data_IF_008800544997
#
_entry.id   IF_008800544997
#
_cell.length_a   1.000
_cell.length_b   1.000
_cell.length_c   1.000
_cell.angle_alpha   90.00
_cell.angle_beta   90.00
_cell.angle_gamma   90.00
#
_symmetry.space_group_name_H-M   'P 1'
#
loop_
_entity.id
_entity.type
_entity.pdbx_description
1 polymer ?
#
# COMPACT_ATOMS: atom_id res chain seq x y z
N UNK A 1 20.74 15.96 -12.24
CA UNK A 1 21.28 17.61 -11.86
C UNK A 1 20.34 18.36 -10.84
N UNK A 2 20.62 19.21 -9.93
CA UNK A 2 20.44 19.84 -8.95
C UNK A 2 18.98 20.19 -8.16
N UNK A 3 18.63 19.69 -7.01
CA UNK A 3 17.63 19.83 -5.91
C UNK A 3 16.96 21.18 -6.87
N UNK A 4 15.26 21.09 -6.29
CA UNK A 4 14.58 21.85 -5.84
C UNK A 4 14.03 21.41 -4.36
N UNK A 5 14.54 21.42 -3.26
CA UNK A 5 14.17 21.57 -2.06
C UNK A 5 13.15 22.80 -2.44
N UNK A 6 11.40 22.25 -2.40
CA UNK A 6 10.66 23.89 -2.64
C UNK A 6 10.33 23.29 -1.02
N UNK A 7 11.08 23.84 -0.16
CA UNK A 7 10.13 24.61 1.07
C UNK A 7 8.92 25.40 1.07
N UNK A 8 7.71 25.14 1.00
CA UNK A 8 6.41 25.21 0.98
C UNK A 8 6.05 25.57 2.43
N UNK A 9 6.41 26.75 3.03
CA UNK A 9 5.68 27.73 4.04
C UNK A 9 4.43 27.72 3.76
N UNK A 10 3.54 27.60 4.10
CA UNK A 10 2.32 27.77 3.92
C UNK A 10 1.31 28.56 4.69
N UNK A 11 0.79 29.47 5.17
CA UNK A 11 0.28 30.30 6.38
C UNK A 11 -0.58 29.58 7.07
N UNK A 12 -1.03 29.46 8.46
CA UNK A 12 -1.87 28.83 9.25
C UNK A 12 -3.07 29.86 9.13
N UNK A 13 -4.24 29.19 8.95
CA UNK A 13 -5.26 29.52 9.19
C UNK A 13 -6.06 29.53 10.75
N UNK A 14 -5.69 30.08 11.55
CA UNK A 14 -6.12 30.20 12.91
C UNK A 14 -7.94 29.91 12.57
N UNK A 15 -7.85 28.67 13.57
CA UNK A 15 -9.35 28.33 13.99
C UNK A 15 -9.28 27.84 14.54
N UNK A 16 -10.43 28.88 15.44
CA UNK A 16 -10.83 29.13 16.93
C UNK A 16 -10.78 27.79 17.46
N UNK A 17 -9.98 28.10 18.88
CA UNK A 17 -10.40 27.54 20.18
C UNK A 17 -11.89 27.27 20.66
N UNK A 18 -12.64 25.98 20.21
CA UNK A 18 -13.70 26.25 21.15
C UNK A 18 -13.33 24.72 22.66
N UNK A 19 -12.98 25.79 23.70
CA UNK A 19 -12.67 25.07 24.58
C UNK A 19 -13.95 24.39 25.12
N UNK A 20 -13.81 22.68 24.83
CA UNK A 20 -14.72 22.15 25.56
C UNK A 20 -14.18 22.08 27.23
N UNK A 21 -15.33 22.82 28.00
CA UNK A 21 -14.92 22.90 29.25
C UNK A 21 -14.71 21.90 30.12
N UNK A 22 -13.87 21.66 30.96
CA UNK A 22 -13.69 20.49 31.35
C UNK A 22 -14.81 20.33 32.83
N UNK A 23 -15.70 19.74 32.59
CA UNK A 23 -16.80 19.28 33.96
C UNK A 23 -16.55 17.79 33.78
N UNK A 24 -16.41 17.09 34.58
CA UNK A 24 -16.49 15.67 35.55
C UNK A 24 -15.53 14.40 34.91
N UNK A 25 -14.10 14.90 35.62
CA UNK A 25 -13.55 13.49 35.26
C UNK A 25 -14.07 11.85 35.67
N UNK A 26 -14.78 11.24 35.49
CA UNK A 26 -14.73 9.46 35.39
C UNK A 26 -13.85 9.26 33.93
N UNK A 27 -13.32 8.59 34.10
CA UNK A 27 -12.25 7.16 33.74
C UNK A 27 -13.25 6.72 32.17
N UNK A 28 -13.66 7.82 31.52
CA UNK A 28 -13.99 7.47 30.24
C UNK A 28 -12.91 6.82 29.60
N UNK A 29 -13.18 5.29 29.23
CA UNK A 29 -12.74 4.50 28.06
C UNK A 29 -13.05 4.79 26.75
N UNK A 30 -12.40 5.85 26.36
CA UNK A 30 -12.34 6.49 25.16
C UNK A 30 -12.10 5.27 24.01
N UNK A 31 -13.68 5.32 22.92
CA UNK A 31 -13.18 4.48 22.25
C UNK A 31 -11.96 4.38 21.04
N UNK A 32 -11.99 2.85 20.70
CA UNK A 32 -10.45 3.16 19.97
C UNK A 32 -10.61 3.88 18.46
N UNK A 33 -12.04 3.66 17.83
CA UNK A 33 -12.19 4.70 16.76
C UNK A 33 -12.00 6.18 17.21
N UNK A 34 -11.95 6.91 18.28
CA UNK A 34 -11.94 8.12 18.91
C UNK A 34 -10.49 8.34 18.82
N UNK A 35 -9.53 7.33 19.83
CA UNK A 35 -8.59 7.43 19.66
C UNK A 35 -7.44 7.32 17.91
N UNK A 36 -8.23 6.99 17.33
CA UNK A 36 -7.79 6.77 16.04
C UNK A 36 -7.82 7.93 15.33
N UNK A 37 -8.90 8.81 14.91
CA UNK A 37 -9.52 10.18 14.40
C UNK A 37 -8.84 11.34 15.32
N UNK A 38 -8.83 11.05 16.35
CA UNK A 38 -7.76 12.23 17.61
C UNK A 38 -6.13 11.96 16.69
N UNK A 39 -5.97 10.94 16.73
CA UNK A 39 -4.17 11.30 16.60
C UNK A 39 -4.08 11.64 14.73
N UNK A 40 -5.13 11.10 13.98
CA UNK A 40 -4.92 10.94 12.59
C UNK A 40 -5.12 13.04 12.38
N UNK A 41 -6.20 13.56 13.47
CA UNK A 41 -6.18 14.66 13.22
C UNK A 41 -5.24 15.39 13.68
N UNK A 42 -4.34 15.01 14.83
CA UNK A 42 -3.07 15.49 15.25
C UNK A 42 -2.13 15.27 14.50
N UNK A 43 -1.73 14.22 13.68
CA UNK A 43 -0.62 14.02 12.68
C UNK A 43 -0.44 15.39 11.89
N UNK A 44 -2.16 15.25 11.47
CA UNK A 44 -2.58 16.39 10.00
C UNK A 44 -2.23 18.01 10.35
N UNK A 45 -1.91 17.90 11.69
CA UNK A 45 -2.03 19.59 12.30
C UNK A 45 -0.19 19.57 12.57
N UNK A 46 0.43 18.39 13.08
CA UNK A 46 1.81 18.41 13.40
C UNK A 46 2.35 17.02 13.60
N UNK A 47 3.26 16.75 12.77
CA UNK A 47 3.82 15.64 12.33
C UNK A 47 4.67 14.96 13.42
N UNK A 48 5.47 15.89 13.96
CA UNK A 48 5.75 15.32 15.21
C UNK A 48 5.55 14.54 16.08
N UNK A 49 3.81 14.76 16.55
CA UNK A 49 3.50 13.69 17.26
C UNK A 49 3.69 12.08 16.61
N UNK A 50 4.35 11.65 15.66
CA UNK A 50 4.80 10.25 15.24
C UNK A 50 5.56 9.95 14.59
N UNK A 51 6.89 11.28 14.64
CA UNK A 51 7.91 11.04 14.19
C UNK A 51 8.95 10.20 15.50
N UNK A 52 9.54 8.97 15.10
CA UNK A 52 10.34 8.11 15.67
C UNK A 52 9.63 7.27 16.52
N UNK A 53 7.85 7.39 16.40
CA UNK A 53 7.37 6.47 16.86
C UNK A 53 7.37 4.90 16.38
N UNK A 54 7.17 4.01 16.53
CA UNK A 54 7.48 2.54 16.03
C UNK A 54 5.92 2.23 15.23
N UNK A 55 6.14 1.75 13.82
CA UNK A 55 5.52 0.68 13.06
C UNK A 55 4.20 0.45 14.45
N UNK A 56 4.15 -0.70 15.66
CA UNK A 56 3.14 -0.87 16.22
C UNK A 56 2.48 0.46 16.85
N UNK A 57 3.37 1.60 17.46
CA UNK A 57 2.87 2.80 17.82
C UNK A 57 1.56 3.54 16.86
N UNK A 58 1.88 3.37 15.66
CA UNK A 58 1.36 3.68 14.16
C UNK A 58 0.05 3.29 14.60
N UNK A 59 0.25 2.20 14.27
CA UNK A 59 -1.28 0.84 13.91
C UNK A 59 -2.02 0.84 15.06
N UNK A 60 -1.41 1.12 16.70
CA UNK A 60 -2.50 1.05 17.83
C UNK A 60 -3.19 2.25 17.76
N UNK A 61 -2.46 3.87 17.06
CA UNK A 61 -2.89 4.71 17.52
C UNK A 61 -3.63 5.38 16.39
N UNK A 62 -4.04 5.15 15.36
CA UNK A 62 -3.74 5.62 14.09
C UNK A 62 -4.96 4.54 12.83
N UNK A 63 -4.77 3.17 13.76
CA UNK A 63 -5.75 2.25 13.01
C UNK A 63 -5.04 1.46 12.47
N UNK A 64 -5.56 0.36 11.33
CA UNK A 64 -5.14 -0.25 9.68
C UNK A 64 -5.25 1.03 8.50
N UNK A 65 -4.08 0.72 7.91
CA UNK A 65 -3.77 1.79 6.90
C UNK A 65 -4.49 1.36 5.60
N UNK A 66 -5.03 2.47 4.53
CA UNK A 66 -5.92 1.80 3.30
C UNK A 66 -4.26 1.13 2.90
N UNK A 67 -3.40 1.20 2.88
CA UNK A 67 -2.07 0.38 2.14
C UNK A 67 -0.99 0.43 3.02
N UNK A 68 -0.40 -0.65 3.13
CA UNK A 68 1.12 -1.22 3.65
C UNK A 68 1.70 -1.17 2.63
N UNK A 69 3.07 -0.38 2.13
CA UNK A 69 3.86 -0.25 1.03
C UNK A 69 5.08 -0.79 1.54
N UNK A 70 5.56 -2.01 1.18
CA UNK A 70 6.97 -2.21 0.88
C UNK A 70 7.94 -1.94 -0.43
N UNK A 71 9.02 -1.48 0.40
CA UNK A 71 10.19 -1.09 -0.50
C UNK A 71 11.41 -2.62 -0.37
N UNK A 72 11.27 -3.50 -1.16
CA UNK A 72 12.14 -4.44 -1.49
C UNK A 72 13.84 -4.67 -1.78
N UNK A 73 14.60 -4.82 -1.66
CA UNK A 73 15.70 -5.23 -2.35
C UNK A 73 15.88 -6.51 -2.23
N UNK A 74 15.47 -7.36 -3.67
CA UNK A 74 16.09 -8.68 -3.65
C UNK A 74 17.04 -8.83 -4.78
N UNK A 75 18.07 -9.81 -4.51
CA UNK A 75 18.96 -9.65 -5.46
C UNK A 75 19.31 -10.97 -6.28
N UNK A 76 19.56 -11.26 -7.31
CA UNK A 76 19.40 -11.97 -8.51
C UNK A 76 18.04 -12.16 -8.93
N UNK A 77 17.42 -10.77 -9.04
CA UNK A 77 15.80 -10.72 -9.85
C UNK A 77 16.34 -9.51 -11.16
N UNK A 78 16.49 -10.24 -12.56
CA UNK A 78 16.51 -9.60 -13.64
C UNK A 78 15.05 -9.46 -14.26
N UNK A 79 14.15 -10.18 -14.15
CA UNK A 79 13.03 -10.53 -14.64
C UNK A 79 11.74 -11.26 -14.18
N UNK A 80 10.79 -11.10 -14.70
CA UNK A 80 9.29 -12.01 -14.56
C UNK A 80 9.32 -12.98 -13.86
N UNK A 81 10.34 -14.19 -15.13
CA UNK A 81 10.64 -15.89 -15.05
C UNK A 81 11.73 -15.61 -13.55
N UNK A 82 12.21 -15.40 -13.38
CA UNK A 82 13.05 -14.97 -11.68
C UNK A 82 11.86 -14.78 -10.63
N UNK A 83 10.83 -13.75 -10.56
CA UNK A 83 10.22 -13.93 -10.05
C UNK A 83 9.16 -15.35 -9.36
N UNK A 84 8.87 -16.05 -10.82
CA UNK A 84 8.35 -17.72 -10.73
C UNK A 84 9.52 -18.21 -9.89
N UNK A 85 10.62 -18.01 -9.77
CA UNK A 85 11.12 -19.09 -9.68
C UNK A 85 11.69 -19.06 -7.90
N UNK A 86 10.51 -17.60 -6.96
CA UNK A 86 10.47 -17.94 -5.72
C UNK A 86 9.79 -18.95 -5.08
N UNK A 87 9.36 -19.49 -6.02
CA UNK A 87 8.62 -20.73 -5.54
C UNK A 87 9.60 -21.61 -4.68
N UNK A 88 9.74 -21.72 -3.66
CA UNK A 88 9.75 -22.97 -2.64
C UNK A 88 11.63 -23.08 -2.42
N UNK A 89 12.11 -22.14 -3.05
CA UNK A 89 13.61 -21.65 -2.14
C UNK A 89 13.62 -20.87 -1.29
N UNK A 90 14.53 -20.55 -0.12
CA UNK A 90 15.00 -19.84 0.99
C UNK A 90 15.17 -18.18 -0.17
N UNK A 91 14.46 -17.46 0.20
CA UNK A 91 14.89 -16.00 -0.42
C UNK A 91 15.96 -15.72 0.34
N UNK A 92 17.14 -16.01 0.36
CA UNK A 92 18.17 -16.03 1.56
C UNK A 92 18.58 -14.28 1.46
N UNK A 93 17.86 -13.28 0.53
CA UNK A 93 18.43 -12.19 0.36
C UNK A 93 17.34 -11.23 0.08
N UNK A 94 16.13 -11.33 0.80
CA UNK A 94 14.75 -10.48 0.80
C UNK A 94 15.37 -9.22 1.81
N UNK A 95 15.29 -8.16 1.58
CA UNK A 95 15.95 -7.09 2.38
C UNK A 95 14.85 -5.70 2.34
N UNK A 96 14.10 -5.73 3.33
CA UNK A 96 13.39 -4.52 3.58
C UNK A 96 13.91 -3.56 4.02
N UNK A 97 13.92 -2.54 3.08
CA UNK A 97 14.30 -1.30 2.70
C UNK A 97 13.90 -0.20 3.56
N UNK A 98 12.16 -0.30 3.54
CA UNK A 98 11.02 0.76 4.07
C UNK A 98 9.83 0.42 4.37
N UNK A 99 9.22 0.52 4.75
CA UNK A 99 7.51 0.35 4.96
C UNK A 99 6.76 1.94 5.18
N UNK A 100 6.27 1.95 4.48
CA UNK A 100 4.96 3.05 4.30
C UNK A 100 3.62 2.70 4.52
N UNK A 101 3.14 3.32 5.08
CA UNK A 101 1.29 3.70 5.42
C UNK A 101 0.64 4.56 4.92
N UNK A 102 -0.15 4.33 4.61
CA UNK A 102 -0.92 5.45 3.18
C UNK A 102 -2.31 5.17 3.97
N UNK A 103 -2.77 6.32 4.56
CA UNK A 103 -3.99 6.72 5.65
C UNK A 103 -5.03 7.43 4.47
N UNK A 104 -6.19 7.74 3.93
CA UNK A 104 -7.10 8.73 3.48
C UNK A 104 -7.51 9.27 3.72
N UNK A 105 -7.07 10.81 3.56
CA UNK A 105 -8.05 12.05 4.41
C UNK A 105 -10.05 12.20 3.95
N UNK A 106 -10.25 12.36 4.89
CA UNK A 106 -11.49 12.20 4.97
C UNK A 106 -12.03 13.30 5.34
N UNK A 107 -13.36 13.84 4.90
CA UNK A 107 -13.95 15.06 5.14
C UNK A 107 -14.49 14.73 6.71
N UNK A 108 -15.19 15.99 7.30
CA UNK A 108 -16.37 15.70 8.07
C UNK A 108 -17.55 14.83 8.02
N UNK A 109 -18.00 14.90 7.07
CA UNK A 109 -19.09 13.51 6.73
C UNK A 109 -18.81 12.80 6.18
N UNK A 110 -17.28 12.38 6.53
CA UNK A 110 -16.77 10.78 5.83
C UNK A 110 -16.54 10.73 4.89
N UNK A 111 -16.71 11.90 3.22
CA UNK A 111 -16.32 11.49 2.11
C UNK A 111 -14.86 11.57 2.12
N UNK A 112 -14.19 10.58 0.81
CA UNK A 112 -12.76 10.96 1.03
C UNK A 112 -12.58 11.94 -0.09
N UNK A 113 -11.75 13.03 0.48
CA UNK A 113 -10.79 14.20 0.53
C UNK A 113 -10.14 14.18 -0.87
N UNK A 114 -9.68 13.09 -1.28
CA UNK A 114 -8.76 12.81 -2.24
C UNK A 114 -7.16 12.99 -1.73
N UNK A 115 -7.44 13.32 -0.95
CA UNK A 115 -5.71 13.24 -0.25
C UNK A 115 -5.28 12.28 0.82
N UNK A 116 -4.27 11.56 0.88
CA UNK A 116 -4.03 10.92 2.04
C UNK A 116 -2.60 11.51 2.78
N UNK A 117 -2.69 10.88 4.23
CA UNK A 117 -0.95 11.14 4.79
C UNK A 117 -0.58 9.48 4.00
N UNK A 118 0.52 9.96 4.03
CA UNK A 118 2.07 9.31 3.69
C UNK A 118 2.70 9.02 5.21
N UNK A 119 3.06 8.07 5.50
CA UNK A 119 4.10 7.88 6.87
C UNK A 119 4.79 6.49 7.02
N UNK A 120 6.15 7.02 5.86
CA UNK A 120 7.74 6.34 5.42
C UNK A 120 8.24 5.88 7.32
N UNK A 121 8.67 4.70 7.24
CA UNK A 121 9.15 4.13 8.54
C UNK A 121 10.31 3.50 7.34
N UNK A 122 11.67 3.71 8.30
CA UNK A 122 13.08 2.91 8.49
C UNK A 122 13.64 2.71 9.49
N UNK A 123 14.02 1.13 9.53
CA UNK A 123 14.64 0.87 10.99
C UNK A 123 13.08 0.60 11.94
N UNK A 124 12.22 0.46 11.17
CA UNK A 124 10.68 0.38 12.39
C UNK A 124 10.47 1.45 12.83
N UNK A 125 10.81 2.59 12.36
CA UNK A 125 10.71 3.94 12.91
C UNK A 125 10.26 4.68 11.83
N UNK A 126 9.41 6.06 11.90
CA UNK A 126 8.58 7.11 11.22
C UNK A 126 9.82 7.91 11.33
N UNK A 127 10.06 8.09 10.36
CA UNK A 127 11.56 9.34 9.47
C UNK A 127 10.77 9.94 8.31
N UNK A 128 9.79 9.92 7.86
CA UNK A 128 8.96 10.61 6.89
C UNK A 128 7.48 11.16 7.30
N UNK A 129 6.49 11.86 7.51
CA UNK A 129 5.76 11.92 6.92
C UNK A 129 4.82 12.68 6.10
N UNK A 130 3.69 12.40 4.87
CA UNK A 130 3.71 13.87 3.93
C UNK A 130 2.65 13.41 3.69
N UNK A 131 1.70 14.65 2.79
CA UNK A 131 0.64 14.23 2.25
C UNK A 131 0.56 14.38 0.84
N UNK A 132 0.08 13.28 0.20
CA UNK A 132 -0.06 12.94 -1.13
C UNK A 132 -1.60 12.94 -2.03
N UNK A 133 -1.27 13.06 -3.23
CA UNK A 133 -2.72 13.12 -3.67
C UNK A 133 -3.13 11.18 -3.94
N UNK A 134 -4.60 11.36 -3.51
CA UNK A 134 -4.90 9.59 -3.14
C UNK A 134 -5.39 9.00 -4.56
N UNK A 135 -6.23 9.83 -5.47
CA UNK A 135 -6.50 9.58 -6.79
C UNK A 135 -5.57 9.49 -7.50
N UNK A 136 -4.57 9.94 -7.65
CA UNK A 136 -3.75 9.47 -9.02
C UNK A 136 -2.54 9.01 -7.75
N UNK A 137 -2.37 8.36 -6.83
CA UNK A 137 -1.23 7.96 -6.25
C UNK A 137 -0.83 6.80 -7.08
N UNK A 138 0.64 6.76 -7.30
CA UNK A 138 1.32 5.95 -7.94
C UNK A 138 2.63 5.39 -6.51
N UNK A 139 2.61 4.57 -6.59
CA UNK A 139 3.25 3.79 -5.39
C UNK A 139 4.85 3.43 -5.71
N UNK A 140 4.81 3.32 -6.96
CA UNK A 140 6.82 3.43 -7.40
C UNK A 140 7.30 4.79 -7.09
N UNK A 141 6.43 5.99 -6.94
CA UNK A 141 7.09 7.49 -6.39
C UNK A 141 7.61 7.31 -5.12
N UNK A 142 6.96 6.43 -4.08
CA UNK A 142 7.70 6.38 -2.49
C UNK A 142 8.81 5.15 -2.23
N UNK A 143 8.66 4.40 -3.72
CA UNK A 143 9.97 3.10 -3.29
C UNK A 143 11.16 3.94 -2.61
N UNK A 144 11.63 2.83 -2.23
CA UNK A 144 13.15 3.64 -1.75
C UNK A 144 14.37 3.76 -2.88
N UNK A 145 14.94 4.31 -3.11
CA UNK A 145 16.07 4.35 -4.22
C UNK A 145 16.50 2.91 -4.31
N UNK A 146 16.96 2.41 -3.34
CA UNK A 146 17.95 1.03 -3.44
C UNK A 146 16.82 -0.41 -3.37
N UNK A 147 16.06 0.08 -3.27
CA UNK A 147 15.10 -1.03 -3.60
C UNK A 147 14.85 -1.38 -5.27
N UNK A 148 14.49 -2.18 -5.78
CA UNK A 148 14.08 -3.06 -6.84
C UNK A 148 12.98 -3.57 -6.98
N UNK A 149 12.10 -3.74 -5.56
CA UNK A 149 10.54 -3.90 -6.10
C UNK A 149 10.20 -3.39 -4.99
N UNK A 150 8.58 -3.09 -5.05
CA UNK A 150 7.63 -2.29 -4.58
C UNK A 150 6.33 -2.93 -4.54
N UNK A 151 6.14 -3.30 -3.26
CA UNK A 151 4.88 -3.70 -2.45
C UNK A 151 3.66 -3.45 -2.17
N UNK A 152 2.44 -2.96 -2.72
CA UNK A 152 1.33 -2.40 -1.44
C UNK A 152 0.27 -3.73 -1.48
N UNK A 153 0.13 -3.69 -0.13
CA UNK A 153 -0.87 -4.82 0.22
C UNK A 153 -2.33 -3.76 0.57
N UNK A 154 -2.91 -4.34 0.47
CA UNK A 154 -4.09 -3.46 0.34
C UNK A 154 -5.43 -3.96 1.61
N UNK A 155 -5.22 -3.30 2.61
CA UNK A 155 -6.84 -3.89 3.93
C UNK A 155 -8.30 -3.39 3.18
N UNK A 156 -8.08 -2.95 2.15
CA UNK A 156 -9.96 -2.83 1.69
C UNK A 156 -9.78 -3.68 0.17
N UNK A 157 -9.94 -4.98 -0.05
CA UNK A 157 -9.84 -5.63 -0.96
C UNK A 157 -11.21 -6.55 -1.19
N UNK A 158 -11.92 -6.76 -2.59
CA UNK A 158 -12.65 -7.48 -2.74
C UNK A 158 -12.79 -8.88 -3.12
N UNK A 159 -13.01 -10.29 -2.92
CA UNK A 159 -12.61 -11.32 -3.05
C UNK A 159 -13.36 -11.55 -4.49
N UNK A 160 -12.37 -12.03 -5.77
CA UNK A 160 -13.08 -12.22 -6.99
C UNK A 160 -13.81 -13.35 -6.92
N UNK A 161 -15.16 -13.02 -8.01
CA UNK A 161 -15.95 -14.59 -8.30
C UNK A 161 -15.61 -14.89 -9.47
N UNK A 162 -15.31 -15.79 -9.77
CA UNK A 162 -14.29 -16.24 -11.33
C UNK A 162 -15.54 -17.22 -11.66
N UNK A 163 -16.69 -17.59 -10.87
CA UNK A 163 -17.99 -18.52 -11.74
C UNK A 163 -17.97 -18.91 -12.76
N UNK A 164 -17.66 -17.42 -13.57
CA UNK A 164 -18.52 -17.54 -14.67
C UNK A 164 -17.55 -16.78 -15.92
N UNK A 165 -15.99 -17.29 -15.64
CA UNK A 165 -14.75 -17.01 -16.22
C UNK A 165 -14.09 -18.34 -16.84
N UNK A 166 -14.55 -18.66 -17.95
CA UNK A 166 -13.46 -19.93 -18.71
C UNK A 166 -11.33 -19.75 -17.89
N UNK A 167 -11.11 -20.75 -17.19
CA UNK A 167 -9.89 -20.60 -16.45
C UNK A 167 -9.24 -20.73 -17.64
N UNK A 168 -9.57 -21.75 -18.54
CA UNK A 168 -8.61 -22.29 -19.94
C UNK A 168 -8.57 -21.00 -20.99
N UNK A 169 -9.50 -19.74 -21.22
CA UNK A 169 -9.74 -19.02 -22.01
C UNK A 169 -8.86 -17.54 -20.95
N UNK A 170 -8.28 -18.04 -19.43
CA UNK A 170 -7.17 -16.80 -19.45
C UNK A 170 -6.07 -16.29 -19.72
N UNK A 171 -5.53 -17.35 -20.38
CA UNK A 171 -4.43 -16.82 -21.48
C UNK A 171 -4.82 -16.18 -23.09
N UNK A 172 -6.06 -15.91 -23.47
CA UNK A 172 -6.58 -15.05 -24.31
C UNK A 172 -6.44 -13.82 -24.04
N UNK A 173 -5.99 -12.84 -22.82
CA UNK A 173 -6.05 -12.12 -22.52
C UNK A 173 -4.40 -11.37 -22.74
N UNK A 174 -3.64 -12.64 -22.98
CA UNK A 174 -2.02 -11.68 -22.81
C UNK A 174 -1.74 -11.46 -24.38
N UNK A 175 -1.19 -10.11 -24.50
CA UNK A 175 -0.73 -9.44 -24.96
C UNK A 175 -2.32 -8.64 -25.27
N UNK A 176 -3.31 -8.37 -24.70
CA UNK A 176 -4.52 -7.24 -24.69
C UNK A 176 -3.85 -6.28 -23.49
N UNK A 177 -4.84 -5.24 -23.81
CA UNK A 177 -4.85 -4.16 -22.55
C UNK A 177 -5.85 -4.62 -21.43
N UNK A 178 -5.23 -4.35 -20.37
CA UNK A 178 -5.45 -4.74 -19.10
C UNK A 178 -6.93 -4.12 -18.95
N UNK A 179 -7.50 -3.12 -19.50
CA UNK A 179 -8.67 -2.71 -19.30
C UNK A 179 -9.56 -3.79 -19.92
N UNK A 180 -9.27 -4.50 -20.69
CA UNK A 180 -10.05 -5.65 -21.58
C UNK A 180 -10.63 -7.16 -20.55
N UNK A 181 -10.22 -6.89 -19.08
CA UNK A 181 -10.47 -7.54 -17.87
C UNK A 181 -11.50 -6.66 -17.44
N UNK A 182 -12.14 -5.62 -17.48
CA UNK A 182 -13.16 -5.16 -16.68
C UNK A 182 -14.05 -6.31 -16.00
N UNK A 183 -14.18 -6.92 -16.81
CA UNK A 183 -15.55 -7.76 -16.98
C UNK A 183 -14.96 -8.64 -15.69
N UNK A 184 -13.95 -9.35 -16.15
CA UNK A 184 -13.07 -10.47 -14.81
C UNK A 184 -13.08 -9.47 -13.36
N UNK A 185 -12.39 -8.65 -13.38
CA UNK A 185 -12.34 -8.00 -11.92
C UNK A 185 -13.46 -7.28 -12.12
N UNK A 186 -14.43 -7.17 -12.43
CA UNK A 186 -15.51 -6.16 -12.00
C UNK A 186 -15.06 -4.31 -11.43
N UNK A 187 -13.56 -3.95 -11.83
CA UNK A 187 -13.33 -3.07 -11.04
C UNK A 187 -13.47 -2.97 -9.28
N UNK A 188 -12.90 -4.54 -9.18
CA UNK A 188 -12.42 -4.62 -7.65
C UNK A 188 -11.65 -4.44 -7.71
N UNK A 189 -10.90 -4.56 -6.13
CA UNK A 189 -9.30 -3.78 -6.00
C UNK A 189 -8.36 -5.07 -5.83
N UNK A 190 -7.73 -5.02 -6.24
CA UNK A 190 -6.59 -5.65 -6.04
C UNK A 190 -6.10 -6.07 -4.48
N UNK A 191 -5.59 -7.34 -3.95
CA UNK A 191 -5.29 -7.53 -2.50
C UNK A 191 -4.27 -7.14 -2.79
N UNK A 192 -3.37 -7.52 -3.52
CA UNK A 192 -1.91 -6.64 -3.44
C UNK A 192 -1.46 -6.02 -4.84
N UNK A 193 -0.62 -4.74 -5.04
CA UNK A 193 0.28 -4.63 -6.26
C UNK A 193 1.22 -4.48 -6.09
N UNK A 194 2.24 -4.90 -7.21
CA UNK A 194 3.59 -4.72 -7.50
C UNK A 194 4.32 -4.40 -8.47
N UNK A 195 4.96 -3.65 -8.09
CA UNK A 195 6.19 -2.54 -8.84
C UNK A 195 7.30 -3.71 -8.95
N UNK A 196 8.24 -3.63 -10.23
CA UNK A 196 9.03 -4.32 -10.45
C UNK A 196 10.13 -3.47 -11.03
N UNK A 197 11.56 -2.40 -10.37
CA UNK A 197 11.81 -1.54 -10.99
C UNK A 197 13.29 -2.46 -11.77
N UNK A 198 12.86 -3.28 -12.76
CA UNK A 198 14.13 -3.98 -13.70
C UNK A 198 14.66 -3.42 -14.52
N UNK A 199 15.53 -3.46 -15.55
CA UNK A 199 15.40 -2.86 -17.06
C UNK A 199 14.58 -3.22 -17.77
N UNK A 200 13.20 -3.65 -17.89
CA UNK A 200 11.89 -3.35 -18.00
C UNK A 200 11.09 -3.81 -17.24
N UNK A 201 10.27 -2.66 -16.82
CA UNK A 201 9.66 -2.64 -15.45
C UNK A 201 8.43 -3.55 -15.31
N UNK A 202 8.30 -3.95 -14.74
CA UNK A 202 6.62 -5.06 -14.52
C UNK A 202 5.81 -4.38 -12.93
N UNK A 203 4.55 -4.21 -13.47
CA UNK A 203 3.22 -4.73 -12.65
C UNK A 203 2.82 -5.81 -12.52
N UNK A 204 2.23 -5.88 -11.05
CA UNK A 204 1.98 -7.73 -11.08
C UNK A 204 0.49 -6.75 -10.37
N UNK A 205 -0.59 -7.30 -10.56
CA UNK A 205 -1.61 -7.55 -9.71
C UNK A 205 -2.31 -8.36 -9.24
N UNK A 206 -1.96 -8.86 -7.74
CA UNK A 206 -2.66 -10.44 -7.11
C UNK A 206 -4.17 -9.67 -6.51
N UNK A 207 -5.26 -10.73 -7.12
CA UNK A 207 -6.72 -10.69 -6.36
C UNK A 207 -6.87 -12.13 -5.81
N UNK A 208 -7.44 -11.49 -4.31
CA UNK A 208 -8.07 -12.69 -3.80
C UNK A 208 -9.35 -13.34 -4.87
N UNK A 209 -9.31 -14.84 -4.67
CA UNK A 209 -10.54 -15.24 -5.45
C UNK A 209 -11.23 -15.96 -4.74
N UNK A 210 -12.52 -15.82 -4.44
CA UNK A 210 -13.43 -16.53 -3.69
C UNK A 210 -13.31 -18.75 -3.95
N UNK A 211 -13.13 -18.92 -2.87
CA UNK A 211 -12.68 -20.53 -2.80
C UNK A 211 -11.85 -21.09 -4.01
N UNK A 212 -10.71 -20.57 -4.37
CA UNK A 212 -9.44 -20.38 -4.42
C UNK A 212 -8.42 -19.72 -4.20
N UNK A 213 -7.47 -19.82 -4.72
CA UNK A 213 -6.16 -19.20 -4.17
C UNK A 213 -5.51 -17.40 -4.46
N UNK A 214 -5.43 -17.37 -5.92
CA UNK A 214 -5.09 -16.24 -6.36
C UNK A 214 -4.68 -15.71 -7.71
N UNK A 215 -5.69 -14.83 -8.24
CA UNK A 215 -5.44 -14.52 -9.36
C UNK A 215 -4.29 -13.04 -9.71
N UNK A 216 -3.46 -13.91 -10.59
CA UNK A 216 -2.27 -12.86 -10.66
C UNK A 216 -2.71 -12.29 -12.39
N UNK A 217 -2.19 -11.12 -12.37
CA UNK A 217 -2.10 -10.51 -13.83
C UNK A 217 -0.62 -9.56 -13.78
N UNK A 218 -0.19 -9.93 -14.66
CA UNK A 218 1.31 -9.18 -15.31
C UNK A 218 1.16 -8.25 -16.17
N UNK A 219 1.72 -7.47 -16.55
CA UNK A 219 1.33 -6.15 -17.53
C UNK A 219 2.64 -5.06 -17.61
N UNK A 220 2.68 -4.15 -18.63
CA UNK A 220 3.85 -3.61 -18.83
C UNK A 220 3.07 -2.24 -20.11
N UNK A 221 3.13 -1.11 -19.85
CA UNK A 221 2.10 -0.09 -20.21
C UNK A 221 0.90 -0.70 -20.95
N UNK A 222 0.09 -1.04 -19.70
CA UNK A 222 -1.05 -1.57 -19.34
C UNK A 222 -1.30 -3.01 -20.40
N UNK A 223 0.21 -3.53 -21.23
CA UNK A 223 -0.57 -4.51 -21.82
C UNK A 223 0.03 -5.84 -21.12
N UNK A 224 -1.09 -6.88 -21.22
CA UNK A 224 -1.07 -8.10 -20.19
C UNK A 224 0.50 -9.26 -20.60
N UNK A 225 1.03 -9.70 -20.17
CA UNK A 225 2.14 -9.85 -20.74
C UNK A 225 2.02 -11.82 -19.77
N UNK A 226 1.21 -11.55 -18.47
CA UNK A 226 1.21 -13.14 -18.10
C UNK A 226 -0.50 -12.96 -17.08
N UNK A 227 -1.07 -14.03 -16.99
CA UNK A 227 -2.37 -13.98 -16.37
C UNK A 227 -2.46 -15.52 -15.91
N UNK A 228 -2.93 -15.46 -14.49
CA UNK A 228 -3.10 -17.45 -14.21
C UNK A 228 -3.78 -16.94 -12.58
N UNK A 229 -4.30 -18.52 -12.25
CA UNK A 229 -4.79 -18.52 -10.96
C UNK A 229 -3.38 -19.39 -10.51
N UNK A 230 -2.95 -18.69 -10.02
CA UNK A 230 -1.85 -19.24 -8.76
C UNK A 230 -1.72 -19.21 -7.12
N UNK A 231 -0.92 -20.03 -6.86
CA UNK A 231 -0.91 -20.51 -5.62
C UNK A 231 0.78 -19.13 -5.36
N UNK A 232 0.22 -17.94 -5.40
CA UNK A 232 0.88 -16.93 -4.40
C UNK A 232 1.58 -16.88 -3.12
N UNK A 233 0.75 -17.97 -1.91
CA UNK A 233 1.53 -17.79 -0.99
C UNK A 233 2.49 -17.73 -0.74
N UNK A 234 3.51 -18.54 -1.12
CA UNK A 234 4.99 -18.34 -0.50
C UNK A 234 5.32 -17.23 -1.22
N UNK A 235 5.27 -16.44 -1.85
CA UNK A 235 5.35 -15.43 -2.53
C UNK A 235 5.53 -14.06 -2.19
N UNK A 236 4.21 -14.38 -1.15
CA UNK A 236 3.63 -13.24 -0.23
C UNK A 236 4.15 -13.75 1.34
N UNK A 237 4.06 -15.00 1.32
CA UNK A 237 4.85 -15.82 3.06
C UNK A 237 6.66 -15.26 3.09
N UNK A 238 7.24 -15.52 2.17
CA UNK A 238 8.30 -14.91 1.95
C UNK A 238 8.43 -13.72 2.36
N UNK A 239 8.02 -12.82 1.51
CA UNK A 239 7.57 -11.41 1.91
C UNK A 239 7.22 -11.21 3.49
N UNK A 240 5.95 -11.41 3.87
CA UNK A 240 6.02 -11.23 5.15
C UNK A 240 6.67 -11.79 6.38
N UNK A 241 7.20 -13.01 6.16
CA UNK A 241 8.26 -13.79 7.07
C UNK A 241 9.47 -12.71 7.25
N UNK A 242 9.76 -11.91 6.57
CA UNK A 242 10.94 -11.03 6.24
C UNK A 242 10.59 -9.61 6.92
N UNK A 243 9.44 -9.08 7.36
CA UNK A 243 8.69 -8.02 7.51
C UNK A 243 8.32 -7.96 9.61
N UNK A 244 8.25 -8.89 9.66
CA UNK A 244 8.06 -9.70 11.63
C UNK A 244 9.39 -9.94 12.10
#
# INVERSE_FOLDING_TARGET
MKCIKKLILMMIPVIFLVGCSTSGMNDKNVSKEAIERNTMTKVQNDVNVIMDKSYDYVLQNMGSPYSTIYSLKIDNINDFKDVNKIKGGQVDDVKVLSTGLLYPKYTSDYKLDGSAIYIGLKNEKVNQVETCDFKNFDVSQLMDEKSNISISSYTNYDNLNMDNIDRDKLNNYIGKEKSSLSDIIKHKKCKYSIYMDLDDPINIDIYDVKDSDFLMIAYKDDIIIDIGEQDCTNILSSIQENID
#
